data_IF_974333504065
#
_entry.id   IF_974333504065
#
_cell.length_a   1.000
_cell.length_b   1.000
_cell.length_c   1.000
_cell.angle_alpha   90.00
_cell.angle_beta   90.00
_cell.angle_gamma   90.00
#
_symmetry.space_group_name_H-M   'P 1'
#
loop_
_entity.id
_entity.type
_entity.pdbx_description
1 polymer ?
#
# COMPACT_ATOMS: atom_id res chain seq x y z
N UNK A 1 15.25 19.58 -9.48
CA UNK A 1 13.69 19.18 -10.52
C UNK A 1 13.01 19.27 -10.06
N UNK A 2 11.59 20.59 -10.34
CA UNK A 2 10.33 20.42 -9.94
C UNK A 2 9.74 19.32 -10.51
N UNK A 3 8.73 18.32 -9.76
CA UNK A 3 8.61 17.63 -10.08
C UNK A 3 7.14 17.55 -10.86
N UNK A 4 6.51 17.88 -12.02
CA UNK A 4 5.74 18.32 -12.73
C UNK A 4 4.55 17.46 -12.04
N UNK A 5 3.47 18.12 -11.38
CA UNK A 5 1.89 18.03 -11.20
C UNK A 5 1.13 18.19 -12.04
N UNK A 6 0.44 17.25 -12.51
CA UNK A 6 -1.08 16.91 -13.28
C UNK A 6 -2.17 16.43 -12.35
N UNK A 7 -3.67 16.45 -13.09
CA UNK A 7 -4.47 15.98 -12.57
C UNK A 7 -4.91 14.37 -13.71
N UNK A 8 -5.16 13.42 -12.62
CA UNK A 8 -5.55 12.48 -12.87
C UNK A 8 -7.28 11.51 -13.40
N UNK A 9 -7.61 10.94 -13.89
CA UNK A 9 -8.58 10.77 -14.21
C UNK A 9 -8.79 8.84 -14.06
N UNK A 10 -9.41 8.37 -13.05
CA UNK A 10 -9.79 7.17 -13.04
C UNK A 10 -11.30 5.93 -13.27
N UNK A 11 -11.37 5.54 -13.91
CA UNK A 11 -12.90 4.45 -13.87
C UNK A 11 -12.27 3.27 -12.67
N UNK A 12 -13.16 3.47 -11.73
CA UNK A 12 -13.13 2.45 -11.05
C UNK A 12 -14.77 1.89 -11.07
N UNK A 13 -14.90 0.83 -10.61
CA UNK A 13 -16.14 0.25 -10.24
C UNK A 13 -16.26 0.49 -8.66
N UNK A 14 -17.49 1.18 -8.73
CA UNK A 14 -17.97 1.65 -7.13
C UNK A 14 -17.84 0.61 -6.19
N UNK A 15 -17.96 0.25 -5.21
CA UNK A 15 -17.68 -0.72 -4.17
C UNK A 15 -18.23 0.05 -2.87
N UNK A 16 -18.99 -0.97 -2.45
CA UNK A 16 -20.13 -0.67 -0.98
C UNK A 16 -19.49 -0.72 0.30
N UNK A 17 -19.70 -0.30 0.88
CA UNK A 17 -19.34 -1.11 2.29
C UNK A 17 -20.67 -0.86 3.06
N UNK A 18 -21.66 -2.18 3.10
CA UNK A 18 -22.48 -1.71 3.61
C UNK A 18 -22.81 -2.17 5.24
N UNK A 19 -23.44 -1.54 6.21
CA UNK A 19 -24.13 -1.99 7.11
C UNK A 19 -24.78 -2.94 7.35
N UNK A 20 -24.98 -3.55 7.92
CA UNK A 20 -26.31 -4.69 8.24
C UNK A 20 -26.12 -5.24 9.69
N UNK A 21 -27.15 -4.35 9.99
CA UNK A 21 -27.86 -4.51 11.69
C UNK A 21 -28.16 -5.57 11.71
N UNK A 22 -27.73 -6.49 12.87
CA UNK A 22 -28.16 -7.35 13.56
C UNK A 22 -29.07 -7.34 14.71
N UNK A 23 -30.40 -7.89 14.47
CA UNK A 23 -31.31 -7.83 15.92
C UNK A 23 -31.02 -8.31 17.25
N UNK A 24 -29.43 -8.96 17.28
CA UNK A 24 -30.01 -10.22 18.28
C UNK A 24 -29.18 -9.45 19.81
N UNK A 25 -27.97 -8.01 19.06
CA UNK A 25 -27.60 -7.12 20.25
C UNK A 25 -27.18 -5.96 19.57
N UNK A 26 -27.70 -4.93 18.49
CA UNK A 26 -27.35 -4.16 18.24
C UNK A 26 -25.84 -4.09 17.58
N UNK A 27 -25.44 -5.44 16.35
CA UNK A 27 -24.19 -5.18 16.07
C UNK A 27 -24.65 -4.82 14.66
N UNK A 28 -22.96 -3.95 13.94
CA UNK A 28 -23.06 -3.22 13.19
C UNK A 28 -22.09 -4.48 12.29
N UNK A 29 -22.56 -5.16 10.68
CA UNK A 29 -21.47 -5.99 10.15
C UNK A 29 -21.06 -4.90 8.76
N UNK A 30 -19.86 -4.76 8.53
CA UNK A 30 -19.49 -4.09 7.63
C UNK A 30 -19.03 -5.01 6.67
N UNK A 31 -19.67 -5.17 5.48
CA UNK A 31 -18.97 -5.97 4.28
C UNK A 31 -18.61 -5.22 3.12
N UNK A 32 -17.46 -5.42 2.27
CA UNK A 32 -17.19 -4.76 1.07
C UNK A 32 -17.82 -5.74 0.17
N UNK A 33 -18.82 -5.31 -1.06
CA UNK A 33 -18.51 -5.55 -2.04
C UNK A 33 -18.90 -4.71 -3.48
N UNK A 34 -17.60 -4.91 -4.43
CA UNK A 34 -17.87 -4.33 -5.49
C UNK A 34 -19.38 -4.01 -6.20
N UNK A 35 -19.99 -3.17 -6.79
CA UNK A 35 -21.02 -2.76 -7.42
C UNK A 35 -20.64 -2.71 -8.80
N UNK A 36 -21.77 -2.93 -10.01
CA UNK A 36 -21.86 -3.50 -11.11
C UNK A 36 -21.24 -1.48 -11.57
N UNK A 37 -21.74 -0.74 -11.34
CA UNK A 37 -21.77 0.95 -11.61
C UNK A 37 -20.25 1.47 -11.32
N UNK A 38 -19.46 1.94 -12.93
CA UNK A 38 -18.11 2.38 -12.74
C UNK A 38 -18.38 4.77 -12.33
N UNK A 39 -17.55 4.51 -12.02
CA UNK A 39 -17.26 5.78 -11.96
C UNK A 39 -16.06 6.36 -12.14
N UNK A 40 -16.23 7.85 -12.47
CA UNK A 40 -14.89 8.02 -12.95
C UNK A 40 -14.32 9.47 -11.19
N UNK A 41 -13.27 9.55 -11.26
CA UNK A 41 -12.99 10.12 -9.96
C UNK A 41 -11.21 10.72 -10.32
N UNK A 42 -11.77 12.07 -10.33
CA UNK A 42 -10.70 13.06 -10.77
C UNK A 42 -9.98 13.29 -9.54
N UNK A 43 -8.37 13.04 -9.42
CA UNK A 43 -7.42 13.35 -8.54
C UNK A 43 -6.42 14.63 -9.14
N UNK A 44 -6.39 15.39 -8.55
CA UNK A 44 -5.43 16.40 -8.68
C UNK A 44 -4.08 16.57 -8.15
N UNK A 45 -3.56 17.19 -7.94
CA UNK A 45 -1.47 16.89 -7.35
C UNK A 45 -1.03 15.39 -7.95
N UNK A 46 -1.68 14.84 -8.89
CA UNK A 46 -0.75 13.35 -8.96
C UNK A 46 1.07 13.76 -10.36
N UNK A 47 1.22 12.96 -10.06
CA UNK A 47 2.54 13.02 -10.64
C UNK A 47 3.02 11.45 -11.21
N UNK A 48 3.66 11.34 -12.70
CA UNK A 48 3.82 10.22 -13.15
C UNK A 48 5.08 10.10 -13.29
N UNK A 49 5.20 8.75 -13.03
CA UNK A 49 6.68 7.76 -13.56
C UNK A 49 6.60 6.35 -14.19
N UNK A 50 7.30 6.01 -14.42
CA UNK A 50 7.64 5.01 -15.23
C UNK A 50 8.51 3.93 -14.84
N UNK A 51 7.89 2.87 -15.02
CA UNK A 51 9.04 1.60 -14.39
C UNK A 51 8.92 0.45 -15.85
N UNK A 52 9.20 -0.10 -15.86
CA UNK A 52 9.31 -1.85 -16.27
C UNK A 52 9.83 -2.83 -15.74
N UNK A 53 8.20 -3.87 -16.07
CA UNK A 53 8.58 -5.27 -15.38
C UNK A 53 9.72 -6.16 -16.05
N UNK A 54 9.85 -7.24 -15.23
CA UNK A 54 11.19 -8.06 -16.42
C UNK A 54 10.45 -8.62 -17.89
N UNK A 55 9.49 -8.66 -17.93
CA UNK A 55 9.19 -9.02 -19.33
C UNK A 55 9.07 -7.99 -20.24
N UNK A 56 9.55 -6.46 -19.89
CA UNK A 56 9.71 -5.53 -20.82
C UNK A 56 8.59 -4.81 -20.83
N UNK A 57 7.39 -5.00 -20.57
CA UNK A 57 6.04 -4.25 -19.90
C UNK A 57 6.26 -3.33 -19.44
N UNK A 58 5.37 -2.02 -20.05
CA UNK A 58 5.82 -0.88 -19.65
C UNK A 58 4.56 -0.41 -18.74
N UNK A 59 5.37 -0.03 -17.34
CA UNK A 59 4.15 0.19 -16.19
C UNK A 59 3.61 1.84 -16.10
N UNK A 60 2.90 1.94 -15.93
CA UNK A 60 2.54 3.66 -15.45
C UNK A 60 2.03 3.97 -14.35
N UNK A 61 2.85 4.34 -13.40
CA UNK A 61 2.83 4.62 -11.77
C UNK A 61 2.46 6.07 -11.49
N UNK A 62 0.84 6.36 -11.16
CA UNK A 62 0.80 7.29 -10.76
C UNK A 62 0.56 7.23 -9.05
N UNK A 63 1.22 8.64 -9.00
CA UNK A 63 1.31 8.93 -7.11
C UNK A 63 0.66 10.29 -6.78
N UNK A 64 -0.16 10.29 -6.00
CA UNK A 64 -0.71 11.69 -5.35
C UNK A 64 -0.23 11.73 -4.29
N UNK A 65 -0.31 12.84 -2.84
CA UNK A 65 -0.12 12.70 -1.58
C UNK A 65 -0.88 13.89 -1.68
N UNK A 66 -1.43 14.14 -0.04
CA UNK A 66 -2.11 15.03 0.77
C UNK A 66 -1.16 14.93 2.10
N UNK A 67 -1.89 16.15 3.01
CA UNK A 67 -1.28 16.28 4.19
C UNK A 67 -2.80 16.06 5.68
N UNK A 68 -2.33 15.10 6.25
CA UNK A 68 -3.52 15.10 7.45
C UNK A 68 -2.23 14.97 8.89
N UNK A 69 -2.98 15.33 10.17
CA UNK A 69 -2.85 15.63 10.97
C UNK A 69 -3.25 13.91 11.64
N UNK A 70 -2.06 12.99 12.22
CA UNK A 70 -2.25 11.80 12.59
C UNK A 70 -2.88 11.83 14.06
N UNK A 71 -3.81 11.09 14.27
CA UNK A 71 -4.28 11.01 15.82
C UNK A 71 -3.29 9.98 16.28
N UNK A 72 -2.66 8.97 15.38
CA UNK A 72 -2.05 7.72 16.37
C UNK A 72 -0.82 8.65 16.97
N UNK A 73 -0.03 9.32 16.05
CA UNK A 73 0.86 10.47 16.54
C UNK A 73 1.09 11.50 16.86
N UNK A 74 0.17 11.75 18.35
CA UNK A 74 -0.25 12.71 19.10
C UNK A 74 -0.98 14.15 18.18
N UNK A 75 -1.48 14.15 16.45
CA UNK A 75 -2.10 14.55 15.88
C UNK A 75 -0.86 15.80 15.17
N UNK A 76 -0.11 15.14 14.91
CA UNK A 76 1.09 15.79 14.06
C UNK A 76 0.85 15.81 12.62
N UNK A 77 1.10 16.58 11.84
CA UNK A 77 0.93 16.61 10.87
C UNK A 77 1.82 15.10 9.68
N UNK A 78 1.28 14.63 9.09
CA UNK A 78 1.76 13.44 8.30
C UNK A 78 1.66 13.51 6.62
N UNK A 79 2.45 12.75 5.56
CA UNK A 79 2.12 13.36 4.61
C UNK A 79 1.53 11.72 3.84
N UNK A 80 0.69 11.63 3.88
CA UNK A 80 -0.33 10.47 3.24
C UNK A 80 0.09 10.27 1.49
N UNK A 81 0.69 9.31 1.35
CA UNK A 81 1.23 9.03 -0.17
C UNK A 81 -0.09 8.14 -0.82
N UNK A 82 -0.29 8.32 -2.07
CA UNK A 82 -1.27 7.33 -2.99
C UNK A 82 -0.13 6.63 -3.51
N UNK A 83 -0.37 5.54 -3.88
CA UNK A 83 -0.08 4.87 -5.49
C UNK A 83 -1.12 3.99 -5.86
N UNK A 84 -1.29 4.26 -7.68
CA UNK A 84 -1.69 3.57 -8.50
C UNK A 84 -0.93 3.12 -9.64
N UNK A 85 -0.45 1.61 -9.80
CA UNK A 85 0.62 1.39 -11.12
C UNK A 85 -0.69 0.41 -11.78
N UNK A 86 -0.01 0.84 -13.55
CA UNK A 86 -0.77 -0.10 -14.31
C UNK A 86 0.01 -0.21 -15.40
N UNK A 87 -0.59 -1.42 -16.31
CA UNK A 87 0.16 -1.75 -17.66
C UNK A 87 -0.51 -0.73 -18.75
N UNK A 88 0.36 -0.24 -20.04
CA UNK A 88 0.26 0.99 -20.51
C UNK A 88 0.52 0.09 -22.36
N UNK A 89 -0.68 -0.25 -22.81
CA UNK A 89 0.14 -0.56 -24.59
C UNK A 89 -0.15 -0.11 -25.33
N UNK A 90 -1.54 0.91 -25.25
CA UNK A 90 -1.40 2.20 -26.40
C UNK A 90 -1.62 3.57 -25.36
N UNK A 91 -1.35 5.03 -26.14
CA UNK A 91 -1.98 6.35 -25.75
C UNK A 91 -2.43 6.83 -26.86
N UNK A 92 -3.54 7.70 -26.34
CA UNK A 92 -4.07 8.68 -27.95
C UNK A 92 -3.31 9.64 -27.83
N UNK A 93 -3.23 10.19 -28.75
CA UNK A 93 -2.54 11.69 -29.26
C UNK A 93 -3.36 12.66 -28.11
N UNK A 94 -2.44 13.41 -27.66
CA UNK A 94 -3.33 14.63 -27.07
C UNK A 94 -4.46 15.39 -27.71
N UNK A 95 -5.41 15.62 -26.67
CA UNK A 95 -6.62 16.78 -27.75
C UNK A 95 -7.21 17.72 -26.56
N UNK A 96 -7.38 18.91 -27.07
CA UNK A 96 -8.86 19.67 -25.86
C UNK A 96 -10.31 18.95 -26.18
N UNK A 97 -10.72 18.88 -24.52
CA UNK A 97 -11.83 18.86 -24.62
C UNK A 97 -12.43 19.73 -23.60
N UNK A 98 -14.00 20.47 -23.43
CA UNK A 98 -14.68 20.99 -22.74
C UNK A 98 -14.93 19.72 -21.54
N UNK A 99 -14.78 19.89 -20.03
CA UNK A 99 -14.99 19.00 -19.05
C UNK A 99 -15.49 19.35 -17.97
N UNK A 100 -15.90 18.68 -17.02
CA UNK A 100 -16.28 19.27 -15.99
C UNK A 100 -15.83 17.88 -14.71
N UNK A 101 -14.89 18.66 -13.68
CA UNK A 101 -14.06 17.49 -13.06
C UNK A 101 -14.98 17.18 -11.65
N UNK A 102 -14.93 15.87 -11.10
CA UNK A 102 -15.68 15.52 -10.09
C UNK A 102 -14.43 15.24 -9.09
N UNK A 103 -14.30 15.97 -8.13
CA UNK A 103 -13.30 15.83 -7.17
C UNK A 103 -13.85 15.22 -6.13
N UNK A 104 -12.37 14.42 -5.64
CA UNK A 104 -12.54 13.59 -4.09
C UNK A 104 -12.71 14.05 -3.45
N UNK A 105 -13.55 15.53 -3.09
CA UNK A 105 -13.76 16.36 -1.81
C UNK A 105 -14.61 15.52 -0.81
N UNK A 106 -14.69 16.34 0.18
CA UNK A 106 -15.79 16.00 1.24
C UNK A 106 -16.78 16.69 1.18
N UNK A 107 -17.00 16.73 -0.12
CA UNK A 107 -18.89 17.04 -0.49
C UNK A 107 -18.79 16.75 -1.92
N UNK A 108 -19.44 15.52 -2.17
CA UNK A 108 -19.19 14.85 -3.52
C UNK A 108 -20.41 15.44 -4.75
N UNK A 109 -20.76 16.56 -4.38
CA UNK A 109 -21.63 17.74 -5.17
C UNK A 109 -21.17 18.49 -5.65
N UNK A 110 -19.83 18.84 -5.31
CA UNK A 110 -18.65 19.95 -5.79
C UNK A 110 -18.04 19.88 -6.82
N UNK A 111 -18.48 20.30 -8.26
CA UNK A 111 -17.50 20.17 -9.66
C UNK A 111 -16.51 21.50 -9.52
N UNK A 112 -15.52 20.85 -11.03
CA UNK A 112 -14.95 22.13 -11.33
C UNK A 112 -15.48 22.46 -12.36
N UNK A 113 -15.54 23.31 -13.05
CA UNK A 113 -15.96 23.85 -14.56
C UNK A 113 -16.93 23.79 -14.73
N UNK A 114 -17.98 23.71 -15.86
CA UNK A 114 -16.96 23.57 -16.95
C UNK A 114 -16.30 24.15 -18.11
N UNK A 115 -14.75 23.74 -18.33
CA UNK A 115 -13.50 24.25 -18.51
C UNK A 115 -12.85 23.17 -20.28
N UNK A 116 -12.29 24.18 -20.52
CA UNK A 116 -11.41 23.21 -21.46
C UNK A 116 -10.67 22.58 -21.00
N UNK A 117 -9.92 21.47 -21.03
CA UNK A 117 -8.89 20.26 -20.77
C UNK A 117 -8.13 20.18 -21.63
N UNK A 118 -6.61 19.86 -21.46
CA UNK A 118 -5.64 19.26 -22.23
C UNK A 118 -5.61 17.78 -21.71
N UNK A 119 -5.95 16.88 -22.46
CA UNK A 119 -6.01 15.58 -21.97
C UNK A 119 -5.12 14.38 -22.91
N UNK A 120 -4.89 13.07 -22.85
CA UNK A 120 -4.55 12.02 -23.80
C UNK A 120 -5.03 11.05 -22.54
N UNK A 121 -5.41 10.11 -23.29
CA UNK A 121 -5.77 8.35 -22.73
C UNK A 121 -4.98 7.39 -22.81
N UNK A 122 -4.39 6.83 -21.43
CA UNK A 122 -3.60 5.94 -21.46
C UNK A 122 -4.11 4.45 -21.69
N UNK A 123 -5.86 4.06 -21.73
CA UNK A 123 -6.22 3.21 -22.02
C UNK A 123 -7.72 3.68 -22.03
N UNK A 124 -8.62 2.50 -21.73
CA UNK A 124 -10.25 2.41 -21.69
C UNK A 124 -10.81 3.56 -20.51
N UNK A 125 -9.90 3.10 -19.26
CA UNK A 125 -10.27 3.41 -17.97
C UNK A 125 -9.23 4.84 -16.97
N UNK A 126 -8.22 5.12 -18.27
CA UNK A 126 -7.27 6.05 -17.60
C UNK A 126 -7.11 7.48 -18.55
N UNK A 127 -7.05 8.68 -17.58
CA UNK A 127 -6.94 9.74 -18.15
C UNK A 127 -5.59 10.66 -17.72
N UNK A 128 -4.88 11.50 -17.89
CA UNK A 128 -3.77 12.00 -17.58
C UNK A 128 -4.30 13.49 -18.69
N UNK A 129 -4.08 15.06 -17.53
CA UNK A 129 -4.82 15.66 -18.32
C UNK A 129 -4.29 17.25 -17.26
N UNK A 130 -4.24 18.31 -17.78
CA UNK A 130 -4.21 19.86 -17.35
C UNK A 130 -5.40 20.56 -17.69
N UNK A 131 -5.71 21.90 -16.96
CA UNK A 131 -6.56 22.79 -17.41
C UNK A 131 -5.74 23.76 -18.22
N UNK A 132 -6.42 23.93 -19.83
CA UNK A 132 -6.14 24.51 -20.64
C UNK A 132 -5.83 25.99 -19.96
N UNK A 133 -4.77 26.52 -20.76
CA UNK A 133 -4.18 27.98 -19.87
C UNK A 133 -4.92 28.92 -21.66
N UNK A 134 -5.08 30.20 -21.47
CA UNK A 134 -5.48 31.02 -22.20
C UNK A 134 -3.95 31.14 -23.36
N UNK A 135 -4.14 30.98 -24.37
CA UNK A 135 -3.00 31.22 -25.41
C UNK A 135 -1.94 29.88 -25.19
N UNK A 136 -2.10 29.24 -24.20
CA UNK A 136 -1.21 28.37 -24.36
C UNK A 136 -1.11 27.23 -25.65
N UNK A 137 -0.24 27.00 -26.18
CA UNK A 137 -0.05 25.18 -27.18
C UNK A 137 -0.39 24.08 -26.30
N UNK A 138 -0.84 23.38 -26.97
CA UNK A 138 -1.24 21.99 -26.36
C UNK A 138 0.42 21.78 -26.55
N UNK A 139 1.14 22.00 -27.50
CA UNK A 139 2.72 21.31 -27.92
C UNK A 139 4.03 21.90 -26.54
N UNK A 140 3.79 23.01 -26.27
CA UNK A 140 4.16 23.49 -25.14
C UNK A 140 4.20 23.02 -23.43
N UNK A 141 2.74 21.75 -23.30
CA UNK A 141 2.08 22.00 -22.25
C UNK A 141 2.46 20.66 -21.50
N UNK A 142 2.56 20.89 -20.35
CA UNK A 142 2.88 19.19 -19.63
C UNK A 142 2.25 18.08 -20.33
N UNK A 143 0.89 18.28 -20.66
CA UNK A 143 0.17 16.92 -21.24
C UNK A 143 1.12 16.26 -22.20
N UNK A 144 1.41 17.11 -23.49
CA UNK A 144 2.13 17.02 -24.59
C UNK A 144 3.84 16.23 -24.63
N UNK A 145 4.22 17.09 -22.96
CA UNK A 145 5.22 16.27 -22.55
C UNK A 145 5.45 14.94 -22.10
N UNK A 146 4.78 14.78 -21.25
CA UNK A 146 4.21 13.13 -20.98
C UNK A 146 3.77 12.24 -21.83
N UNK A 147 2.85 12.98 -22.82
CA UNK A 147 2.57 11.98 -24.11
C UNK A 147 3.82 11.51 -24.52
N UNK A 148 5.02 12.20 -25.04
CA UNK A 148 5.90 12.12 -25.80
C UNK A 148 7.12 11.35 -24.63
N UNK A 149 7.02 11.30 -23.10
CA UNK A 149 7.93 10.56 -22.77
C UNK A 149 7.12 8.92 -23.15
N UNK A 150 6.20 9.23 -22.39
CA UNK A 150 5.62 7.65 -22.30
C UNK A 150 5.65 6.81 -24.00
N UNK A 151 5.18 7.72 -24.80
CA UNK A 151 5.35 7.81 -26.43
C UNK A 151 6.44 6.98 -26.61
N UNK A 152 7.81 7.36 -26.19
CA UNK A 152 9.04 7.26 -26.39
C UNK A 152 9.45 5.93 -25.74
N UNK A 153 8.80 6.26 -24.37
CA UNK A 153 9.23 4.48 -24.10
C UNK A 153 8.52 3.69 -24.27
N UNK A 154 7.13 3.34 -24.86
CA UNK A 154 6.70 2.24 -25.53
C UNK A 154 7.47 1.72 -26.93
N UNK A 155 8.60 2.78 -27.44
CA UNK A 155 8.92 2.90 -28.84
C UNK A 155 10.33 2.00 -28.39
N UNK A 156 10.97 2.61 -27.76
CA UNK A 156 12.64 2.35 -27.77
C UNK A 156 12.96 1.98 -26.31
N UNK A 157 12.10 1.01 -25.47
CA UNK A 157 12.36 0.80 -24.06
C UNK A 157 13.77 1.21 -23.65
N UNK A 158 13.88 2.48 -23.63
CA UNK A 158 15.42 3.01 -22.64
C UNK A 158 15.44 3.14 -21.51
N UNK A 159 13.97 2.93 -20.59
CA UNK A 159 13.81 2.68 -18.82
C UNK A 159 14.71 1.17 -18.91
N UNK A 160 15.22 0.94 -17.90
CA UNK A 160 15.86 -0.67 -17.42
C UNK A 160 14.76 -1.46 -17.09
N UNK A 161 14.72 -2.79 -17.11
CA UNK A 161 13.49 -3.70 -17.17
C UNK A 161 14.12 -4.17 -15.52
N UNK A 162 14.26 -3.46 -14.82
CA UNK A 162 14.59 -4.22 -13.15
C UNK A 162 13.55 -4.21 -12.46
N UNK A 163 12.41 -3.78 -12.76
CA UNK A 163 10.75 -3.61 -11.56
C UNK A 163 11.25 -3.01 -10.59
N UNK A 164 11.88 -1.61 -10.43
CA UNK A 164 11.91 -0.39 -9.76
C UNK A 164 11.71 0.24 -10.13
N UNK A 165 10.58 1.00 -9.16
CA UNK A 165 9.70 2.02 -9.11
C UNK A 165 10.25 3.29 -8.55
N UNK A 166 11.24 3.98 -9.32
CA UNK A 166 11.99 4.54 -9.17
C UNK A 166 11.29 6.40 -8.73
N UNK A 167 11.50 6.73 -7.80
CA UNK A 167 11.18 8.07 -7.31
C UNK A 167 12.13 9.52 -7.85
N UNK A 168 11.72 10.55 -8.20
CA UNK A 168 12.74 11.69 -9.13
C UNK A 168 13.50 12.41 -7.65
N UNK A 169 13.04 12.21 -6.32
CA UNK A 169 13.97 12.20 -4.98
C UNK A 169 14.90 11.64 -4.42
N UNK A 170 16.13 12.27 -4.68
CA UNK A 170 17.46 11.88 -3.63
C UNK A 170 16.80 11.70 -2.20
N UNK A 171 16.34 9.99 -1.65
CA UNK A 171 16.67 10.17 -0.23
C UNK A 171 17.43 9.50 0.01
N UNK A 172 18.28 10.08 1.00
CA UNK A 172 19.24 9.63 1.78
C UNK A 172 18.10 8.62 2.90
N UNK A 173 18.57 7.05 2.30
CA UNK A 173 18.49 6.28 3.46
C UNK A 173 19.96 5.09 3.69
N UNK A 174 19.55 4.47 4.74
CA UNK A 174 20.93 3.72 5.24
C UNK A 174 20.53 2.49 4.15
N UNK A 175 21.90 1.66 4.32
CA UNK A 175 21.91 -0.21 3.46
C UNK A 175 21.10 -0.58 4.09
N UNK A 176 20.10 0.04 4.98
CA UNK A 176 19.25 -0.84 5.43
C UNK A 176 18.13 -1.79 5.08
N UNK A 177 17.69 -2.81 4.45
CA UNK A 177 16.90 -3.15 3.87
C UNK A 177 15.29 -2.92 4.34
N UNK A 178 14.46 -2.32 4.15
CA UNK A 178 13.31 -2.07 4.71
C UNK A 178 12.24 -1.71 3.61
N UNK A 179 11.19 -2.25 3.70
CA UNK A 179 10.46 -2.25 2.39
C UNK A 179 9.27 -1.16 2.51
N UNK A 180 8.56 -1.26 1.34
CA UNK A 180 7.95 -0.21 0.78
C UNK A 180 6.47 -1.29 1.16
N UNK A 181 5.82 -0.42 1.94
CA UNK A 181 4.10 -1.61 2.39
C UNK A 181 3.24 -0.63 0.99
N UNK A 182 2.43 -1.57 0.54
CA UNK A 182 1.01 -0.76 -0.41
C UNK A 182 0.34 -2.09 0.18
N UNK A 183 -1.01 -0.51 0.66
CA UNK A 183 -2.24 -1.57 1.00
C UNK A 183 -3.36 -0.76 0.42
N UNK A 184 -4.12 -1.39 -0.12
CA UNK A 184 -5.66 -0.85 -0.90
C UNK A 184 -6.27 0.30 -0.23
N UNK A 185 -6.87 1.47 -0.56
CA UNK A 185 -7.04 2.84 0.13
C UNK A 185 -8.77 2.80 0.30
N UNK A 186 -8.72 1.97 1.16
CA UNK A 186 -10.55 1.26 1.41
C UNK A 186 -10.62 2.20 2.80
N UNK A 187 -10.80 3.28 3.20
CA UNK A 187 -10.77 4.23 4.02
C UNK A 187 -11.55 3.49 5.43
N UNK A 188 -12.79 2.77 4.80
CA UNK A 188 -13.72 2.08 5.70
C UNK A 188 -13.42 0.86 6.07
N UNK A 189 -12.47 0.83 6.19
CA UNK A 189 -11.43 -0.63 6.43
C UNK A 189 -10.95 -0.43 8.05
N UNK A 190 -10.62 0.73 8.80
CA UNK A 190 -9.47 1.31 9.50
C UNK A 190 -8.77 0.43 9.92
N UNK A 191 -8.12 0.04 8.99
CA UNK A 191 -7.27 -1.27 9.32
C UNK A 191 -5.95 -0.57 8.85
N UNK A 192 -5.35 0.44 8.57
CA UNK A 192 -4.59 1.12 8.71
C UNK A 192 -2.98 0.68 9.32
N UNK A 193 -1.84 0.71 7.94
CA UNK A 193 -0.30 0.78 8.96
C UNK A 193 -0.08 1.42 10.32
N UNK A 194 0.81 0.93 11.05
CA UNK A 194 1.06 1.79 11.96
C UNK A 194 2.21 1.84 12.21
N UNK A 195 2.71 0.78 12.75
CA UNK A 195 4.02 0.82 12.53
C UNK A 195 5.09 0.02 11.89
N UNK A 196 6.36 0.02 11.20
CA UNK A 196 6.80 -1.23 10.38
C UNK A 196 8.12 -1.30 11.03
N UNK A 197 8.77 -2.46 11.91
CA UNK A 197 9.87 -2.74 12.15
C UNK A 197 10.35 -3.68 11.68
N UNK A 198 12.65 -3.85 11.50
CA UNK A 198 12.72 -4.41 10.48
C UNK A 198 13.96 -4.52 11.38
N UNK A 199 14.07 -5.91 12.02
CA UNK A 199 14.86 -6.29 12.75
C UNK A 199 15.68 -7.44 12.09
N UNK A 200 17.30 -7.34 11.70
CA UNK A 200 18.39 -8.36 10.95
C UNK A 200 18.12 -8.99 11.73
N UNK A 201 18.13 -10.42 11.61
CA UNK A 201 18.90 -11.79 12.01
C UNK A 201 20.04 -12.25 11.35
N UNK A 202 20.87 -12.93 12.57
CA UNK A 202 22.34 -13.06 11.97
C UNK A 202 22.48 -14.01 11.00
N UNK A 203 23.86 -13.91 10.21
CA UNK A 203 24.10 -14.15 9.36
C UNK A 203 24.46 -16.20 9.08
N UNK A 204 24.05 -16.30 8.28
CA UNK A 204 24.21 -17.76 8.05
C UNK A 204 25.68 -17.77 8.13
N UNK A 205 26.44 -19.20 8.06
CA UNK A 205 27.85 -19.03 7.81
C UNK A 205 28.28 -19.42 6.30
N UNK A 206 27.32 -18.73 4.88
CA UNK A 206 27.56 -18.64 3.70
C UNK A 206 27.44 -16.67 3.93
N UNK A 207 27.33 -16.44 4.99
CA UNK A 207 27.09 -14.32 4.35
C UNK A 207 25.58 -14.25 4.02
N UNK A 208 25.01 -15.15 4.08
CA UNK A 208 23.44 -14.43 4.35
C UNK A 208 22.94 -14.06 5.19
N UNK A 209 21.43 -12.89 5.06
CA UNK A 209 20.94 -12.93 6.42
C UNK A 209 19.76 -12.63 6.57
N UNK A 210 18.74 -12.73 7.33
CA UNK A 210 17.60 -12.66 7.32
C UNK A 210 17.05 -11.57 7.96
N UNK A 211 16.35 -10.41 7.53
CA UNK A 211 15.28 -9.71 8.16
C UNK A 211 13.79 -9.66 8.01
N UNK A 212 13.79 -9.94 9.50
CA UNK A 212 12.39 -9.88 9.89
C UNK A 212 11.74 -8.55 9.94
N UNK A 213 10.99 -8.77 9.23
CA UNK A 213 9.79 -7.49 9.37
C UNK A 213 8.64 -7.61 10.11
N UNK A 214 7.96 -6.87 11.31
CA UNK A 214 7.06 -6.97 11.93
C UNK A 214 5.98 -5.45 11.53
N UNK A 215 4.92 -5.91 11.46
CA UNK A 215 3.94 -4.78 10.82
C UNK A 215 2.60 -4.45 11.90
N UNK A 216 2.37 -3.72 12.32
CA UNK A 216 1.32 -3.07 13.68
C UNK A 216 0.45 -2.65 12.80
N UNK A 217 -0.81 -3.31 13.07
CA UNK A 217 -1.80 -2.59 12.37
C UNK A 217 -3.02 -2.09 13.05
N UNK A 218 -3.38 -0.54 13.12
CA UNK A 218 -4.64 -0.27 14.10
C UNK A 218 -6.20 -1.56 14.41
N UNK A 219 -5.87 -2.55 13.50
CA UNK A 219 -7.61 -3.53 13.77
C UNK A 219 -7.18 -4.64 12.79
N UNK A 220 -7.39 -5.66 12.93
CA UNK A 220 -7.65 -6.11 12.28
C UNK A 220 -9.41 -6.78 12.15
N UNK A 221 -9.99 -6.68 10.63
CA UNK A 221 -11.27 -6.59 10.94
C UNK A 221 -11.84 -8.31 9.75
N UNK A 222 -12.18 -9.24 10.78
CA UNK A 222 -12.80 -10.19 10.18
C UNK A 222 -13.99 -10.05 9.91
N UNK A 223 -14.57 -10.20 8.63
CA UNK A 223 -15.83 -9.67 7.77
C UNK A 223 -16.88 -10.86 7.69
N UNK A 224 -15.96 -12.13 7.41
CA UNK A 224 -17.05 -13.30 6.97
C UNK A 224 -17.55 -13.87 8.60
N UNK A 225 -16.60 -13.91 9.42
CA UNK A 225 -16.78 -14.26 10.64
C UNK A 225 -16.88 -12.80 11.64
N UNK A 226 -17.39 -12.47 11.55
CA UNK A 226 -17.90 -10.84 12.52
C UNK A 226 -18.19 -11.82 13.75
N UNK A 227 -19.07 -12.51 13.76
CA UNK A 227 -19.98 -12.95 15.19
C UNK A 227 -18.56 -13.31 16.23
N UNK A 228 -17.13 -13.42 15.84
CA UNK A 228 -16.12 -13.92 16.61
C UNK A 228 -15.31 -12.50 16.70
N UNK A 229 -15.97 -11.62 16.32
CA UNK A 229 -14.77 -10.22 16.45
C UNK A 229 -14.64 -9.78 17.92
N UNK A 230 -15.90 -9.79 18.75
CA UNK A 230 -15.85 -9.02 20.33
C UNK A 230 -15.14 -10.08 20.72
N UNK A 231 -15.20 -11.60 20.62
CA UNK A 231 -14.89 -13.09 21.16
C UNK A 231 -13.59 -12.50 21.23
N UNK A 232 -12.94 -12.45 20.00
CA UNK A 232 -11.25 -13.13 19.78
C UNK A 232 -10.84 -11.40 19.84
N UNK A 233 -11.21 -10.28 20.16
CA UNK A 233 -10.95 -9.15 20.85
C UNK A 233 -10.43 -8.54 21.82
N UNK A 234 -11.72 -9.42 22.94
CA UNK A 234 -11.84 -10.09 24.18
C UNK A 234 -10.71 -11.30 24.41
N UNK A 235 -10.79 -12.13 23.86
CA UNK A 235 -9.99 -13.25 23.81
C UNK A 235 -8.16 -12.33 23.73
N UNK A 236 -7.86 -11.61 22.74
CA UNK A 236 -6.66 -11.13 22.41
C UNK A 236 -6.71 -9.54 23.42
N UNK A 237 -7.54 -9.34 24.30
CA UNK A 237 -7.34 -8.18 25.20
C UNK A 237 -7.36 -8.70 26.97
N UNK A 238 -7.72 -9.92 26.69
CA UNK A 238 -8.03 -10.23 28.18
C UNK A 238 -7.91 -11.55 28.57
N UNK A 239 -7.25 -12.50 27.42
CA UNK A 239 -6.80 -13.80 27.58
C UNK A 239 -5.31 -14.18 26.90
N UNK A 240 -5.10 -14.24 25.79
CA UNK A 240 -3.78 -14.31 25.04
C UNK A 240 -2.74 -13.55 25.17
N UNK A 241 -3.04 -11.86 24.40
CA UNK A 241 -1.56 -10.89 24.45
C UNK A 241 -1.92 -9.68 24.56
N UNK A 242 -3.05 -8.83 25.39
CA UNK A 242 -3.16 -7.94 25.90
C UNK A 242 -2.88 -6.89 25.14
N UNK A 243 -3.32 -6.57 23.97
CA UNK A 243 -3.70 -5.54 22.86
C UNK A 243 -4.46 -5.62 22.14
N UNK A 244 -5.10 -4.31 21.52
CA UNK A 244 -6.19 -4.18 20.58
C UNK A 244 -5.60 -4.31 18.84
N UNK A 245 -4.39 -4.15 19.09
CA UNK A 245 -3.71 -3.69 17.20
C UNK A 245 -3.43 -5.74 16.71
N UNK A 246 -3.71 -5.02 15.75
CA UNK A 246 -3.33 -6.32 15.15
C UNK A 246 -1.62 -6.55 14.43
N UNK A 247 -0.50 -7.84 14.64
CA UNK A 247 0.60 -7.75 14.45
C UNK A 247 0.99 -8.72 13.52
N UNK A 248 1.63 -8.80 12.38
CA UNK A 248 1.83 -9.36 11.23
C UNK A 248 3.15 -9.65 10.90
N UNK A 249 4.21 -10.48 10.71
CA UNK A 249 5.92 -11.03 10.39
C UNK A 249 5.46 -11.64 9.41
N UNK A 250 7.09 -10.98 8.64
CA UNK A 250 7.29 -11.56 7.22
C UNK A 250 9.02 -11.79 7.11
N UNK A 251 9.43 -12.34 6.42
CA UNK A 251 11.02 -12.39 6.66
C UNK A 251 11.56 -11.90 4.84
N UNK A 252 12.57 -11.16 5.15
CA UNK A 252 13.36 -10.84 4.29
C UNK A 252 14.59 -12.05 3.57
N UNK A 253 14.98 -12.42 3.06
CA UNK A 253 16.15 -13.21 3.10
C UNK A 253 17.19 -12.34 1.90
N UNK A 254 18.35 -12.39 2.62
CA UNK A 254 18.97 -11.59 1.69
C UNK A 254 20.50 -12.79 1.08
N UNK A 255 20.63 -13.34 0.64
CA UNK A 255 21.37 -14.69 -0.31
C UNK A 255 22.41 -13.15 -0.73
N UNK A 256 23.88 -13.44 -0.07
CA UNK A 256 24.83 -12.50 -0.56
C UNK A 256 25.68 -13.35 -1.70
N UNK A 257 25.57 -12.44 -2.78
CA UNK A 257 25.92 -12.83 -4.03
C UNK A 257 25.31 -13.54 -5.08
N UNK A 258 23.88 -13.39 -4.52
CA UNK A 258 23.03 -13.67 -5.53
C UNK A 258 21.80 -12.59 -5.98
N UNK A 259 21.26 -11.79 -6.73
CA UNK A 259 20.24 -10.98 -6.97
C UNK A 259 18.83 -11.59 -7.18
N UNK A 260 18.95 -12.34 -5.56
CA UNK A 260 17.36 -12.87 -5.43
C UNK A 260 16.95 -12.62 -3.74
N UNK A 261 17.02 -11.76 -3.27
CA UNK A 261 16.35 -11.32 -2.09
C UNK A 261 14.71 -12.13 -2.25
N UNK A 262 14.21 -12.83 -0.78
CA UNK A 262 13.07 -13.53 -1.38
C UNK A 262 12.30 -13.28 -0.27
N UNK A 263 11.33 -13.17 -0.56
CA UNK A 263 9.98 -13.25 0.54
C UNK A 263 9.48 -14.61 1.40
N UNK A 264 9.06 -14.49 2.80
CA UNK A 264 8.51 -15.57 3.25
C UNK A 264 7.55 -15.10 4.15
N UNK A 265 6.25 -15.59 3.97
CA UNK A 265 4.92 -16.01 4.07
C UNK A 265 4.07 -16.44 5.55
N UNK A 266 5.18 -16.37 6.32
CA UNK A 266 4.74 -17.95 7.30
C UNK A 266 3.30 -17.78 7.27
N UNK A 267 1.76 -18.08 7.60
CA UNK A 267 1.01 -18.26 7.62
C UNK A 267 -0.02 -16.60 7.22
N UNK A 268 0.31 -15.92 6.37
CA UNK A 268 0.55 -14.95 6.32
C UNK A 268 0.19 -14.54 4.79
N UNK A 269 0.88 -15.54 3.77
CA UNK A 269 0.88 -15.38 2.62
C UNK A 269 -1.13 -15.32 1.50
N UNK A 270 -1.30 -14.46 0.77
CA UNK A 270 -2.36 -14.01 0.00
C UNK A 270 -3.16 -15.08 -0.66
N UNK A 271 -2.20 -15.69 -1.45
CA UNK A 271 -2.82 -16.80 -2.57
C UNK A 271 -3.36 -16.51 -3.59
N UNK A 272 -2.73 -14.79 -4.39
CA UNK A 272 -3.61 -14.56 -5.21
C UNK A 272 -5.29 -13.90 -4.26
N UNK A 273 -5.69 -14.36 -3.33
CA UNK A 273 -7.15 -13.39 -2.61
C UNK A 273 -6.71 -12.09 -2.43
N UNK A 274 -8.05 -11.20 -2.70
CA UNK A 274 -7.95 -9.86 -2.43
C UNK A 274 -8.78 -9.40 -1.73
N UNK A 275 -9.19 -8.25 -1.13
CA UNK A 275 -9.50 -7.54 -0.10
C UNK A 275 -11.35 -7.70 -0.12
N UNK A 276 -11.96 -9.13 -0.83
CA UNK A 276 -13.27 -9.52 -0.24
C UNK A 276 -12.82 -10.65 0.18
N UNK A 277 -11.66 -11.21 0.53
CA UNK A 277 -11.33 -12.55 1.61
C UNK A 277 -11.06 -11.63 2.63
N UNK A 278 -11.05 -12.53 3.77
CA UNK A 278 -10.95 -12.39 5.40
C UNK A 278 -10.50 -12.91 6.21
N UNK A 279 -10.34 -14.42 5.93
CA UNK A 279 -9.67 -15.72 6.42
C UNK A 279 -8.68 -16.22 5.92
N UNK A 280 -7.54 -15.61 4.72
CA UNK A 280 -7.01 -16.47 3.94
C UNK A 280 -5.26 -16.23 4.79
N UNK A 281 -5.47 -17.67 5.35
CA UNK A 281 -3.36 -17.84 5.71
C UNK A 281 -2.88 -19.42 4.96
N UNK A 282 -2.19 -18.42 4.01
CA UNK A 282 -1.67 -19.17 3.14
C UNK A 282 -0.23 -19.48 3.30
N UNK A 283 0.18 -20.03 2.99
CA UNK A 283 1.97 -20.44 3.68
C UNK A 283 2.33 -21.43 4.74
N UNK A 284 1.52 -22.39 5.11
CA UNK A 284 1.19 -23.45 6.66
C UNK A 284 2.52 -23.23 6.90
N UNK A 285 3.60 -23.31 6.26
CA UNK A 285 4.95 -24.12 6.30
C UNK A 285 6.06 -22.64 6.55
N UNK A 286 6.77 -22.60 7.64
CA UNK A 286 7.71 -21.89 8.06
C UNK A 286 8.79 -20.96 6.43
N UNK A 287 8.76 -21.55 5.91
CA UNK A 287 10.07 -21.53 4.64
C UNK A 287 9.91 -21.55 2.82
N UNK A 288 8.35 -21.52 2.98
CA UNK A 288 7.83 -20.90 1.17
C UNK A 288 8.37 -20.02 0.88
N UNK A 289 9.42 -19.98 0.12
CA UNK A 289 10.69 -18.68 -0.34
C UNK A 289 9.85 -18.23 -1.90
N UNK A 290 9.15 -17.01 -1.59
CA UNK A 290 8.86 -16.36 -2.78
C UNK A 290 9.56 -14.91 -3.34
N UNK A 291 9.83 -15.07 -4.91
CA UNK A 291 10.80 -13.94 -5.36
C UNK A 291 9.95 -12.74 -5.16
N UNK A 292 10.81 -11.74 -4.68
CA UNK A 292 10.39 -10.48 -4.77
C UNK A 292 10.29 -9.86 -6.00
N UNK A 293 8.98 -9.59 -6.26
CA UNK A 293 8.16 -9.24 -7.80
C UNK A 293 8.81 -7.24 -8.15
N UNK A 294 8.44 -6.71 -7.22
CA UNK A 294 9.18 -5.15 -7.20
C UNK A 294 10.30 -4.59 -6.70
N UNK A 295 9.94 -3.43 -6.60
CA UNK A 295 11.70 -2.95 -5.60
C UNK A 295 11.07 -0.88 -5.90
N UNK A 296 11.44 -0.54 -5.22
CA UNK A 296 11.18 0.55 -4.25
C UNK A 296 12.34 1.91 -4.67
N UNK A 297 13.19 2.35 -5.82
CA UNK A 297 14.47 3.08 -5.75
C UNK A 297 14.98 2.38 -5.51
N UNK A 298 15.39 1.13 -5.54
CA UNK A 298 17.01 0.13 -5.03
C UNK A 298 16.24 -1.58 -4.75
N UNK A 299 17.51 -1.89 -4.79
CA UNK A 299 16.93 -3.55 -4.41
C UNK A 299 17.03 -3.56 -2.93
N UNK A 300 17.51 -2.57 -2.11
CA UNK A 300 17.02 -2.68 -0.72
C UNK A 300 16.05 -2.65 -0.14
N UNK A 301 14.77 -2.25 -0.84
CA UNK A 301 13.58 -1.54 -0.59
C UNK A 301 12.81 -2.52 -1.30
N UNK A 302 12.45 -4.02 -1.15
CA UNK A 302 11.46 -4.42 -1.85
C UNK A 302 10.33 -4.08 -1.47
N UNK A 303 8.89 -4.51 -2.26
CA UNK A 303 7.75 -3.28 -2.40
C UNK A 303 6.99 -4.67 -1.76
N UNK A 304 6.12 -4.92 -0.47
CA UNK A 304 5.00 -5.84 -0.30
C UNK A 304 4.05 -4.86 -0.30
N UNK A 305 2.60 -6.13 -0.89
CA UNK A 305 1.70 -5.90 -0.86
C UNK A 305 0.56 -6.70 0.19
N UNK A 306 -0.62 -5.54 0.62
CA UNK A 306 -1.28 -6.12 1.80
C UNK A 306 -2.74 -6.48 1.07
N UNK A 307 -3.20 -7.20 0.72
CA UNK A 307 -4.23 -7.97 -0.26
C UNK A 307 -5.35 -8.42 0.24
N UNK A 308 -5.36 -8.50 1.67
CA UNK A 308 -6.77 -8.92 2.04
C UNK A 308 -7.09 -8.10 3.45
N UNK A 309 -8.18 -8.68 4.09
CA UNK A 309 -8.44 -7.45 4.53
C UNK A 309 -8.06 -7.58 6.19
N UNK A 310 -7.74 -9.08 6.52
CA UNK A 310 -6.97 -9.47 7.84
C UNK A 310 -5.65 -9.96 7.39
N UNK A 311 -5.37 -8.85 6.55
CA UNK A 311 -3.67 -8.86 6.24
C UNK A 311 -2.92 -9.46 5.28
N UNK A 312 -3.47 -10.65 5.14
CA UNK A 312 -2.42 -11.55 4.20
C UNK A 312 -1.86 -11.14 3.13
N UNK A 313 -0.71 -10.68 2.84
CA UNK A 313 0.34 -10.44 1.84
C UNK A 313 0.89 -11.27 0.78
N UNK A 314 1.37 -10.42 -0.04
CA UNK A 314 2.45 -11.13 -1.08
C UNK A 314 3.08 -9.83 -1.76
N UNK A 315 3.92 -10.66 -2.58
CA UNK A 315 4.85 -10.16 -3.91
C UNK A 315 4.26 -8.80 -5.02
N UNK A 316 2.72 -9.89 -4.97
CA UNK A 316 2.27 -8.96 -6.17
C UNK A 316 0.81 -8.66 -5.57
N UNK A 317 0.38 -7.69 -6.54
CA UNK A 317 -1.02 -6.85 -5.74
C UNK A 317 -1.97 -7.84 -7.06
N UNK A 318 -2.86 -7.83 -6.00
CA UNK A 318 -4.10 -8.77 -6.39
C UNK A 318 -5.52 -7.75 -6.46
N UNK A 319 -5.25 -6.27 -6.18
CA UNK A 319 -6.33 -5.83 -6.02
C UNK A 319 -5.69 -4.15 -6.86
N UNK A 320 -5.29 -4.46 -8.13
CA UNK A 320 -4.64 -3.40 -9.39
C UNK A 320 -5.23 -2.38 -9.62
N UNK A 321 -6.85 -2.68 -9.52
CA UNK A 321 -8.05 -1.54 -9.96
C UNK A 321 -7.89 -0.61 -8.65
N UNK A 322 -7.17 -0.42 -7.73
CA UNK A 322 -7.36 0.14 -6.98
C UNK A 322 -6.39 0.94 -6.27
N UNK A 323 -6.38 2.71 -5.89
CA UNK A 323 -5.18 3.41 -5.11
C UNK A 323 -4.57 2.68 -3.77
N UNK A 324 -3.69 2.41 -3.73
CA UNK A 324 -2.89 1.79 -2.99
C UNK A 324 -2.79 2.91 -1.68
N UNK A 325 -2.15 3.05 -0.43
CA UNK A 325 -1.64 3.67 0.91
C UNK A 325 -0.16 3.35 0.41
N UNK A 326 0.92 4.15 0.17
CA UNK A 326 2.09 4.39 -0.29
C UNK A 326 2.74 4.45 1.25
N UNK A 327 2.84 3.21 2.39
CA UNK A 327 4.15 3.40 3.23
C UNK A 327 5.58 3.06 3.02
N UNK A 328 5.94 4.29 3.06
CA UNK A 328 7.14 5.08 3.08
C UNK A 328 8.17 4.71 4.79
N UNK A 329 8.58 3.78 5.06
CA UNK A 329 8.36 3.97 6.83
C UNK A 329 9.57 4.81 6.92
N UNK A 330 10.51 4.94 6.22
CA UNK A 330 11.77 5.76 6.46
C UNK A 330 11.44 7.66 6.23
N UNK A 331 10.76 7.89 5.49
CA UNK A 331 10.58 9.30 5.50
C UNK A 331 10.09 9.89 6.98
N UNK A 332 10.56 11.24 7.12
CA UNK A 332 10.08 12.46 7.88
C UNK A 332 8.86 12.17 8.59
N UNK A 333 8.21 12.52 7.31
CA UNK A 333 6.53 12.73 7.74
C UNK A 333 5.76 11.66 7.22
N UNK A 334 6.07 10.47 7.20
CA UNK A 334 5.53 9.41 7.17
C UNK A 334 4.24 9.10 7.95
N UNK A 335 3.23 8.87 7.46
CA UNK A 335 2.11 8.42 8.47
C UNK A 335 2.29 6.76 9.46
N UNK A 336 3.28 6.77 9.38
CA UNK A 336 3.95 4.95 10.28
C UNK A 336 4.86 5.33 10.71
N UNK A 337 5.31 4.74 11.86
CA UNK A 337 6.74 4.50 12.83
C UNK A 337 7.42 3.66 12.26
N UNK A 338 8.56 3.89 12.24
CA UNK A 338 9.65 3.39 11.97
C UNK A 338 10.64 2.94 12.91
N UNK A 339 10.73 1.64 13.19
CA UNK A 339 11.49 0.46 14.26
C UNK A 339 12.48 -0.38 14.05
N UNK A 340 13.05 -1.13 15.23
CA UNK A 340 13.68 -2.29 14.82
C UNK A 340 13.67 -3.60 15.66
N UNK A 341 12.52 -3.61 16.27
CA UNK A 341 12.31 -4.56 17.27
C UNK A 341 11.73 -5.77 16.65
N UNK A 342 11.80 -7.24 17.06
CA UNK A 342 11.55 -8.12 16.52
C UNK A 342 10.06 -8.76 16.78
N UNK A 343 9.34 -9.05 16.32
CA UNK A 343 8.04 -9.26 16.92
C UNK A 343 7.90 -9.75 18.61
N UNK A 344 8.73 -10.94 18.60
CA UNK A 344 9.13 -11.31 20.38
C UNK A 344 8.97 -9.50 21.08
N UNK A 345 9.97 -8.58 20.83
CA UNK A 345 10.11 -7.67 21.75
C UNK A 345 9.05 -7.14 22.16
N UNK A 346 8.35 -6.76 20.77
CA UNK A 346 6.57 -5.84 20.27
C UNK A 346 5.80 -6.43 21.26
N UNK A 347 5.79 -8.23 21.03
CA UNK A 347 4.83 -9.00 21.85
C UNK A 347 4.84 -8.90 23.44
N UNK A 348 5.97 -8.62 23.85
CA UNK A 348 6.90 -8.27 25.19
C UNK A 348 6.39 -7.15 25.79
N UNK A 349 5.91 -6.15 25.20
CA UNK A 349 5.54 -4.71 25.91
C UNK A 349 4.05 -4.73 26.06
N UNK A 350 2.99 -5.86 24.91
CA UNK A 350 1.68 -6.14 25.83
C UNK A 350 1.59 -6.52 26.65
N UNK A 351 2.30 -7.99 27.07
CA UNK A 351 2.55 -8.85 28.40
C UNK A 351 1.87 -7.69 28.92
N UNK A 352 0.63 -7.86 29.64
CA UNK A 352 -0.16 -7.11 30.40
C UNK A 352 0.50 -7.49 31.85
N UNK A 353 0.30 -6.61 33.08
CA UNK A 353 0.93 -6.65 33.99
C UNK A 353 0.64 -7.85 35.17
N UNK A 354 -0.34 -8.69 34.53
CA UNK A 354 -0.97 -9.87 35.16
C UNK A 354 -0.28 -10.86 35.14
N UNK A 355 0.18 -11.38 32.95
CA UNK A 355 1.13 -11.99 33.15
C UNK A 355 2.81 -12.62 33.79
N UNK A 356 3.06 -11.04 33.37
CA UNK A 356 4.03 -10.49 34.68
C UNK A 356 4.10 -11.16 35.88
N UNK A 357 2.98 -10.97 36.52
CA UNK A 357 3.17 -11.08 38.15
C UNK A 357 2.89 -12.91 38.34
N UNK A 358 2.12 -13.41 36.94
CA UNK A 358 1.95 -15.29 36.89
C UNK A 358 3.32 -15.41 37.02
N UNK A 359 4.10 -14.91 35.43
CA UNK A 359 5.27 -15.91 35.53
C UNK A 359 6.65 -15.38 36.59
N UNK A 360 6.13 -14.18 37.51
CA UNK A 360 6.89 -14.09 38.40
C UNK A 360 6.63 -15.05 39.37
N UNK A 361 5.34 -15.31 39.98
CA UNK A 361 5.06 -16.31 41.19
C UNK A 361 5.57 -17.68 40.71
N UNK A 362 5.16 -18.18 39.34
CA UNK A 362 6.02 -19.32 39.20
C UNK A 362 7.21 -19.54 39.00
N UNK A 363 8.21 -18.47 38.44
CA UNK A 363 9.90 -18.08 38.73
C UNK A 363 10.26 -18.69 39.85
N UNK A 364 9.61 -17.90 40.94
CA UNK A 364 9.69 -17.66 42.50
C UNK A 364 8.92 -19.70 42.86
N UNK A 365 8.39 -20.37 42.41
CA UNK A 365 8.00 -21.62 43.02
C UNK A 365 9.14 -22.53 42.22
N UNK A 366 10.07 -21.95 41.53
CA UNK A 366 10.87 -23.30 40.95
C UNK A 366 12.28 -23.16 41.39
N UNK A 367 12.64 -22.16 42.13
CA UNK A 367 13.23 -22.08 42.79
C UNK A 367 13.30 -22.39 44.48
#
# INVERSE_FOLDING_TARGET
MTIDEVWFSHREKRYKTKIKLFSIKNFLKKTFSWTDNKEIWDWDHCTIGLARAIDDRLIVVVRSKTNKNSRYMGKKPVELRYMLGFEVNSISEPYIESYTARENHSDPEKRVGPNNRLVFQLDSDHWIWEWAKEGEDINSSIIYRLYNQINNEMISSSIKSDNIFKIGVKINHDDKIIPVIYQPAVDSLDNFVREVHCKKKSLNANGSYEVEVTIIFENEKLREHFYLHKAYELIRLRWLYGRKYDIESFKILDNKGLDNKKFIFKGIYSNGHNLIHDDIHGDKESHIPHNIKYFFMDNNHPVVFINTSNHAMAEHDTNHELWKWEYIPWLENAPVECGSMSREEIESQFIGFRKRLVMLIHGILKN
#
